data_IF_591839150554
#
_entry.id   IF_591839150554
#
_cell.length_a   1.000
_cell.length_b   1.000
_cell.length_c   1.000
_cell.angle_alpha   90.00
_cell.angle_beta   90.00
_cell.angle_gamma   90.00
#
_symmetry.space_group_name_H-M   'P 1'
#
loop_
_entity.id
_entity.type
_entity.pdbx_description
1 polymer ?
#
# COMPACT_ATOMS: atom_id res chain seq x y z
N UNK A 1 42.51 0.86 -22.58
CA UNK A 1 41.11 -0.03 -23.58
C UNK A 1 39.88 -0.33 -22.32
N UNK A 2 39.10 0.50 -22.89
CA UNK A 2 37.19 0.04 -22.59
C UNK A 2 37.06 0.31 -21.58
N UNK A 3 35.74 1.38 -21.87
CA UNK A 3 34.95 1.84 -20.74
C UNK A 3 34.38 0.34 -20.16
N UNK A 4 33.47 0.17 -19.21
CA UNK A 4 31.92 0.67 -19.13
C UNK A 4 31.51 0.18 -17.94
N UNK A 5 30.47 0.72 -17.30
CA UNK A 5 28.85 0.97 -16.23
C UNK A 5 28.98 -0.24 -16.12
N UNK A 6 29.05 -0.15 -14.15
CA UNK A 6 27.68 -1.27 -13.65
C UNK A 6 28.08 -2.30 -12.99
N UNK A 7 27.83 -2.72 -11.67
CA UNK A 7 26.21 -2.55 -10.96
C UNK A 7 26.19 -2.08 -9.59
N UNK A 8 25.40 -0.42 -9.73
CA UNK A 8 24.82 -0.43 -8.54
C UNK A 8 23.85 -1.67 -7.84
N UNK A 9 24.23 -2.91 -7.97
CA UNK A 9 23.10 -4.15 -7.36
C UNK A 9 23.32 -4.43 -6.73
N UNK A 10 24.98 -4.51 -6.06
CA UNK A 10 25.26 -5.20 -5.30
C UNK A 10 24.44 -4.83 -3.69
N UNK A 11 23.86 -3.77 -3.54
CA UNK A 11 23.59 -3.11 -2.35
C UNK A 11 21.89 -3.90 -2.20
N UNK A 12 21.59 -3.61 -3.85
CA UNK A 12 20.15 -4.18 -3.66
C UNK A 12 19.82 -5.94 -3.86
N UNK A 13 21.38 -6.63 -3.97
CA UNK A 13 20.90 -7.66 -4.09
C UNK A 13 20.88 -8.37 -2.08
N UNK A 14 21.98 -7.52 -1.95
CA UNK A 14 21.62 -7.59 -0.28
C UNK A 14 20.55 -7.28 0.46
N UNK A 15 19.90 -5.98 0.03
CA UNK A 15 18.68 -6.00 0.98
C UNK A 15 17.07 -6.84 0.38
N UNK A 16 17.74 -7.18 -0.84
CA UNK A 16 16.60 -8.70 -1.24
C UNK A 16 16.97 -9.40 -0.74
N UNK A 17 18.10 -9.88 0.04
CA UNK A 17 18.21 -11.09 1.06
C UNK A 17 17.85 -11.27 2.10
N UNK A 18 17.92 -10.12 2.59
CA UNK A 18 17.53 -9.28 3.90
C UNK A 18 15.77 -9.42 4.37
N UNK A 19 14.94 -9.22 3.03
CA UNK A 19 14.21 -9.05 3.32
C UNK A 19 13.45 -10.28 2.92
N UNK A 20 14.29 -11.11 2.01
CA UNK A 20 13.61 -12.42 1.34
C UNK A 20 13.90 -13.41 3.00
N UNK A 21 15.36 -13.54 3.64
CA UNK A 21 14.95 -13.77 5.07
C UNK A 21 13.98 -13.20 6.05
N UNK A 22 12.69 -11.91 6.21
CA UNK A 22 12.14 -12.00 6.80
C UNK A 22 10.77 -11.82 6.01
N UNK A 23 10.76 -12.43 5.08
CA UNK A 23 9.39 -12.94 3.97
C UNK A 23 8.99 -13.76 4.62
N UNK A 24 9.67 -15.05 5.42
CA UNK A 24 9.52 -16.69 6.18
C UNK A 24 8.31 -16.08 6.93
N UNK A 25 8.44 -15.24 7.89
CA UNK A 25 6.97 -14.63 8.66
C UNK A 25 6.22 -14.21 8.18
N UNK A 26 6.21 -13.05 7.41
CA UNK A 26 5.13 -12.68 5.78
C UNK A 26 4.01 -13.83 5.53
N UNK A 27 4.75 -14.89 5.59
CA UNK A 27 3.68 -16.83 4.47
C UNK A 27 3.09 -16.81 5.79
N UNK A 28 3.69 -16.76 7.38
CA UNK A 28 2.93 -17.05 8.44
C UNK A 28 2.30 -16.08 8.93
N UNK A 29 1.94 -14.74 8.78
CA UNK A 29 0.72 -13.75 8.97
C UNK A 29 0.04 -14.00 7.60
N UNK A 30 0.43 -14.39 6.63
CA UNK A 30 -0.50 -15.09 5.25
C UNK A 30 -0.96 -16.49 5.17
N UNK A 31 -0.98 -16.79 6.64
CA UNK A 31 -1.41 -18.25 6.35
C UNK A 31 -3.67 -18.46 5.89
N UNK A 32 -4.00 -19.27 5.65
CA UNK A 32 -5.16 -19.34 5.29
C UNK A 32 -6.24 -18.30 5.54
N UNK A 33 -6.14 -18.48 7.40
CA UNK A 33 -7.35 -17.73 8.07
C UNK A 33 -6.86 -16.29 8.23
N UNK A 34 -5.96 -16.00 8.43
CA UNK A 34 -5.42 -14.72 8.59
C UNK A 34 -5.21 -13.81 7.11
N UNK A 35 -4.85 -14.65 5.90
CA UNK A 35 -5.19 -13.86 4.72
C UNK A 35 -6.87 -13.39 4.41
N UNK A 36 -7.51 -14.60 5.16
CA UNK A 36 -9.29 -13.97 4.57
C UNK A 36 -9.74 -12.98 5.69
N UNK A 37 -9.07 -13.09 7.07
CA UNK A 37 -9.57 -11.76 8.07
C UNK A 37 -8.64 -10.42 7.28
N UNK A 38 -7.60 -10.38 6.76
CA UNK A 38 -6.56 -9.24 5.96
C UNK A 38 -7.47 -8.58 5.08
N UNK A 39 -7.84 -9.80 4.03
CA UNK A 39 -8.32 -9.35 3.12
C UNK A 39 -10.15 -8.86 3.43
N UNK A 40 -10.55 -9.29 4.52
CA UNK A 40 -12.20 -8.58 5.07
C UNK A 40 -11.74 -7.43 5.53
N UNK A 41 -10.91 -7.63 6.61
CA UNK A 41 -10.81 -6.08 6.97
C UNK A 41 -10.39 -4.79 6.00
N UNK A 42 -9.64 -5.20 5.26
CA UNK A 42 -9.60 -4.35 3.73
C UNK A 42 -10.10 -3.70 2.63
N UNK A 43 -11.03 -5.26 2.46
CA UNK A 43 -12.44 -4.67 1.93
C UNK A 43 -13.61 -4.09 2.42
N UNK A 44 -13.98 -4.37 3.75
CA UNK A 44 -14.84 -3.68 4.72
C UNK A 44 -14.26 -2.04 5.05
N UNK A 45 -13.03 -2.15 5.31
CA UNK A 45 -12.31 -0.23 5.71
C UNK A 45 -12.30 0.28 4.15
N UNK A 46 -11.92 -0.03 2.96
CA UNK A 46 -12.27 0.53 1.91
C UNK A 46 -13.46 0.85 1.29
N UNK A 47 -14.58 -0.17 1.60
CA UNK A 47 -16.32 -0.17 1.59
C UNK A 47 -16.20 1.38 2.47
N UNK A 48 -16.06 1.20 3.85
CA UNK A 48 -16.15 2.33 5.00
C UNK A 48 -15.56 3.54 4.39
N UNK A 49 -14.46 3.69 4.05
CA UNK A 49 -13.68 4.61 3.19
C UNK A 49 -13.56 5.25 2.52
N UNK A 50 -14.85 4.62 1.25
CA UNK A 50 -15.69 5.27 -0.04
C UNK A 50 -16.81 5.83 0.80
N UNK A 51 -17.46 5.22 1.78
CA UNK A 51 -18.34 6.05 2.27
C UNK A 51 -18.25 7.38 2.93
N UNK A 52 -17.81 7.12 3.76
CA UNK A 52 -17.12 8.36 4.42
C UNK A 52 -16.19 9.28 3.31
N UNK A 53 -15.72 8.91 2.29
CA UNK A 53 -15.69 10.15 1.03
C UNK A 53 -16.30 10.79 0.62
N UNK A 54 -17.54 9.72 -0.13
CA UNK A 54 -18.64 10.31 -0.44
C UNK A 54 -19.70 11.21 0.58
N UNK A 55 -19.54 10.41 2.04
CA UNK A 55 -19.99 11.84 2.58
C UNK A 55 -19.57 13.13 2.80
N UNK A 56 -17.93 13.17 3.01
CA UNK A 56 -17.05 14.06 3.33
C UNK A 56 -16.84 14.86 1.75
N UNK A 57 -17.24 14.22 0.97
CA UNK A 57 -17.27 16.16 -0.52
C UNK A 57 -18.54 16.31 -0.54
N UNK A 58 -19.73 15.76 0.05
CA UNK A 58 -20.81 15.87 -0.64
C UNK A 58 -21.12 17.60 0.84
N UNK A 59 -20.42 17.36 1.83
CA UNK A 59 -20.19 18.51 2.90
C UNK A 59 -19.33 19.14 2.68
N UNK A 60 -19.60 20.05 1.10
CA UNK A 60 -18.94 21.27 1.31
C UNK A 60 -19.90 22.51 0.91
N UNK A 61 -21.24 22.93 2.02
CA UNK A 61 -21.97 23.94 1.68
C UNK A 61 -21.13 25.27 1.83
N UNK A 62 -20.33 25.69 1.47
CA UNK A 62 -19.54 26.88 1.96
C UNK A 62 -18.43 26.93 0.51
N UNK A 63 -18.61 28.16 0.30
CA UNK A 63 -17.16 29.05 -0.76
C UNK A 63 -17.83 29.26 -2.54
N UNK A 64 -18.84 28.81 -2.52
CA UNK A 64 -19.34 29.35 -4.40
C UNK A 64 -20.23 29.11 -4.73
N UNK A 65 -20.63 30.13 -3.72
CA UNK A 65 -22.17 30.98 -4.55
C UNK A 65 -22.39 32.75 -3.60
N UNK A 66 -21.10 33.10 -3.20
CA UNK A 66 -21.20 34.73 -3.57
C UNK A 66 -20.04 34.66 -4.80
N UNK A 67 -20.56 34.25 -6.07
CA UNK A 67 -20.11 35.06 -6.95
C UNK A 67 -21.25 34.32 -8.07
N UNK A 68 -22.08 35.45 -8.22
CA UNK A 68 -22.70 36.13 -9.24
C UNK A 68 -24.09 36.84 -9.37
#
# INVERSE_FOLDING_TARGET
>A
MSNNNGPNNGYSIKLINTLYRQVPAFTDIFDEETWYMFVTCFVLGTILLVFILSRFITIKPSLVFNKA
#
